data_IF_364687858834
#
_entry.id   IF_364687858834
#
_cell.length_a   1.000
_cell.length_b   1.000
_cell.length_c   1.000
_cell.angle_alpha   90.00
_cell.angle_beta   90.00
_cell.angle_gamma   90.00
#
_symmetry.space_group_name_H-M   'P 1'
#
loop_
_entity.id
_entity.type
_entity.pdbx_description
1 polymer ?
#
# COMPACT_ATOMS: atom_id res chain seq x y z
N UNK A 1 -57.71 29.82 33.90
CA UNK A 1 -58.44 31.10 33.56
C UNK A 1 -58.60 32.25 34.58
N UNK A 2 -58.54 31.59 36.01
CA UNK A 2 -58.54 33.01 37.20
C UNK A 2 -57.84 33.92 37.15
N UNK A 3 -56.83 33.68 36.62
CA UNK A 3 -55.54 34.74 36.69
C UNK A 3 -55.71 35.89 34.87
N UNK A 4 -56.41 35.95 34.43
CA UNK A 4 -56.88 36.54 33.17
C UNK A 4 -55.89 36.19 32.07
N UNK A 5 -54.98 35.77 32.54
CA UNK A 5 -53.95 35.15 31.22
C UNK A 5 -54.17 34.11 29.83
N UNK A 6 -55.49 33.20 29.88
CA UNK A 6 -55.69 32.12 29.46
C UNK A 6 -56.97 32.34 29.09
N UNK A 7 -57.90 32.34 27.69
CA UNK A 7 -59.35 32.87 27.56
C UNK A 7 -59.61 31.19 26.88
N UNK A 8 -60.79 30.70 27.44
CA UNK A 8 -61.51 29.45 27.44
C UNK A 8 -62.50 29.59 25.99
N UNK A 9 -62.80 28.93 25.21
CA UNK A 9 -63.74 28.52 23.96
C UNK A 9 -63.77 27.18 24.58
N UNK A 10 -65.17 27.05 24.57
CA UNK A 10 -65.90 25.60 24.27
C UNK A 10 -66.62 25.42 22.89
N UNK A 11 -66.45 24.31 22.36
CA UNK A 11 -67.16 23.87 21.08
C UNK A 11 -67.98 22.39 21.79
N UNK A 12 -68.95 22.70 21.84
CA UNK A 12 -69.90 21.47 22.25
C UNK A 12 -69.34 20.53 23.79
N UNK A 13 -68.63 19.20 23.49
CA UNK A 13 -68.13 18.68 24.44
C UNK A 13 -66.74 19.30 24.90
N UNK A 14 -65.93 19.86 24.23
CA UNK A 14 -64.59 20.19 24.18
C UNK A 14 -64.39 21.63 24.51
N UNK A 15 -63.27 22.03 25.31
CA UNK A 15 -62.83 23.01 25.85
C UNK A 15 -61.39 23.58 25.22
N UNK A 16 -60.78 24.43 24.63
CA UNK A 16 -59.77 25.02 24.17
C UNK A 16 -59.35 26.28 25.02
N UNK A 17 -58.02 26.04 25.20
CA UNK A 17 -57.60 27.31 25.63
C UNK A 17 -56.15 27.59 25.29
N UNK A 18 -56.27 29.25 24.91
CA UNK A 18 -55.69 29.91 24.76
C UNK A 18 -55.43 31.15 25.29
N UNK A 19 -53.92 31.59 25.36
CA UNK A 19 -53.36 32.83 25.48
C UNK A 19 -54.60 34.12 25.52
N UNK A 20 -54.79 35.23 26.30
CA UNK A 20 -55.44 36.05 26.03
C UNK A 20 -54.75 37.31 25.07
N UNK A 21 -55.14 37.40 24.05
CA UNK A 21 -54.14 38.05 22.79
C UNK A 21 -54.57 39.82 23.20
N UNK A 22 -55.41 40.51 24.08
CA UNK A 22 -55.95 41.49 24.51
C UNK A 22 -55.20 42.07 24.94
N UNK A 23 -54.24 41.65 25.72
CA UNK A 23 -53.05 42.18 26.75
C UNK A 23 -52.00 42.59 25.81
N UNK A 24 -51.71 41.96 24.46
CA UNK A 24 -50.96 42.10 23.78
C UNK A 24 -50.97 43.70 23.37
N UNK A 25 -50.18 44.67 23.00
CA UNK A 25 -50.12 45.71 22.29
C UNK A 25 -50.70 45.68 20.49
N UNK A 26 -51.41 46.22 20.64
CA UNK A 26 -51.94 46.33 19.02
C UNK A 26 -50.82 47.13 18.37
N UNK A 27 -50.00 46.76 17.63
CA UNK A 27 -49.26 47.31 16.74
C UNK A 27 -49.58 48.06 15.37
N UNK A 28 -49.35 49.19 15.02
CA UNK A 28 -49.46 49.97 14.23
C UNK A 28 -48.86 49.71 12.76
N UNK A 29 -49.58 49.91 11.81
CA UNK A 29 -49.03 49.29 10.57
C UNK A 29 -47.77 50.03 10.21
N UNK A 30 -47.07 50.92 10.81
CA UNK A 30 -45.66 51.88 10.80
C UNK A 30 -44.71 50.97 11.51
N UNK A 31 -44.99 50.57 12.84
CA UNK A 31 -44.71 49.44 13.52
C UNK A 31 -43.89 48.54 12.97
N UNK A 32 -45.26 47.76 12.23
CA UNK A 32 -45.22 46.58 11.66
C UNK A 32 -43.94 46.35 11.00
N UNK A 33 -43.85 47.53 9.81
CA UNK A 33 -43.03 47.97 8.85
C UNK A 33 -41.39 48.19 9.24
N UNK A 34 -41.62 48.65 10.43
CA UNK A 34 -40.14 48.63 10.88
C UNK A 34 -39.93 47.67 11.67
N UNK A 35 -40.16 46.46 11.71
CA UNK A 35 -40.31 45.31 12.35
C UNK A 35 -39.93 44.32 11.15
N UNK A 36 -40.42 44.72 10.21
CA UNK A 36 -40.51 43.42 9.17
C UNK A 36 -38.85 44.41 8.37
N UNK A 37 -38.72 45.42 8.41
CA UNK A 37 -37.21 46.44 8.33
C UNK A 37 -36.45 45.20 8.70
N UNK A 38 -36.42 45.43 10.10
CA UNK A 38 -35.44 44.96 11.42
C UNK A 38 -35.09 43.12 11.06
N UNK A 39 -36.34 42.68 11.35
CA UNK A 39 -35.99 41.17 10.31
C UNK A 39 -35.43 40.85 9.19
N UNK A 40 -36.08 41.89 8.17
CA UNK A 40 -34.58 41.43 6.97
C UNK A 40 -33.21 41.52 7.22
N UNK A 41 -32.92 43.22 7.87
CA UNK A 41 -31.90 43.51 8.31
C UNK A 41 -30.98 42.09 8.99
N UNK A 42 -31.69 42.06 10.11
CA UNK A 42 -31.08 40.69 10.75
C UNK A 42 -30.78 39.19 9.90
N UNK A 43 -32.19 38.94 9.56
CA UNK A 43 -31.92 37.74 8.71
C UNK A 43 -31.23 37.80 7.82
N UNK A 44 -30.43 38.92 7.24
CA UNK A 44 -29.50 39.38 6.06
C UNK A 44 -27.73 39.16 6.48
N UNK A 45 -27.98 39.68 8.00
CA UNK A 45 -26.78 39.78 8.70
C UNK A 45 -26.33 38.45 9.21
N UNK A 46 -27.46 37.44 10.14
CA UNK A 46 -27.03 36.08 9.74
C UNK A 46 -26.82 35.54 8.83
N UNK A 47 -27.43 35.56 7.42
CA UNK A 47 -27.05 35.12 6.96
C UNK A 47 -25.28 35.00 6.15
N UNK A 48 -25.12 36.34 6.22
CA UNK A 48 -23.50 36.77 5.79
C UNK A 48 -22.57 36.16 7.15
N UNK A 49 -22.99 36.34 8.32
CA UNK A 49 -22.23 35.98 9.36
C UNK A 49 -21.38 34.11 8.82
N UNK A 50 -23.63 33.39 9.02
CA UNK A 50 -22.87 31.91 8.46
C UNK A 50 -22.27 31.78 7.28
N UNK A 51 -22.04 32.51 6.07
CA UNK A 51 -21.32 32.07 5.16
C UNK A 51 -19.59 32.52 5.47
N UNK A 52 -19.62 33.77 6.33
CA UNK A 52 -18.03 33.43 6.96
C UNK A 52 -17.49 32.64 7.74
N UNK A 53 -18.75 32.17 9.01
CA UNK A 53 -18.09 30.95 9.97
C UNK A 53 -17.68 29.78 8.78
N UNK A 54 -18.84 29.37 7.37
CA UNK A 54 -18.27 28.13 6.79
C UNK A 54 -17.28 28.76 5.75
N UNK A 55 -16.83 29.32 5.40
CA UNK A 55 -15.39 29.60 4.36
C UNK A 55 -14.23 29.64 6.16
N UNK A 56 -14.21 30.42 6.70
CA UNK A 56 -13.51 30.18 8.40
C UNK A 56 -13.26 28.68 8.18
N UNK A 57 -14.39 28.28 8.69
CA UNK A 57 -13.90 26.65 9.31
C UNK A 57 -13.34 25.97 7.78
N UNK A 58 -13.84 26.08 6.28
CA UNK A 58 -12.97 25.22 5.68
C UNK A 58 -11.91 26.01 5.30
N UNK A 59 -10.96 26.99 5.56
CA UNK A 59 -9.85 27.29 5.86
C UNK A 59 -9.20 26.77 7.14
N UNK A 60 -9.64 26.59 8.05
CA UNK A 60 -8.90 25.92 8.87
C UNK A 60 -9.11 24.67 8.83
N UNK A 61 -9.99 23.98 8.29
CA UNK A 61 -10.23 22.47 8.07
C UNK A 61 -8.55 21.89 6.82
N UNK A 62 -8.76 22.69 6.33
CA UNK A 62 -7.24 23.19 4.96
C UNK A 62 -6.36 22.88 6.07
N UNK A 63 -6.38 23.82 6.60
CA UNK A 63 -4.74 23.65 7.26
C UNK A 63 -4.75 22.67 8.25
N UNK A 64 -5.44 22.29 9.18
CA UNK A 64 -5.46 21.29 9.77
C UNK A 64 -5.13 19.80 9.32
N UNK A 65 -5.44 19.84 7.95
CA UNK A 65 -5.31 19.13 7.39
C UNK A 65 -4.03 18.59 5.91
N UNK A 66 -2.82 19.54 6.48
CA UNK A 66 -1.59 19.74 6.61
C UNK A 66 -0.70 19.43 7.47
N UNK A 67 0.60 18.93 7.63
CA UNK A 67 1.39 18.90 8.47
C UNK A 67 1.50 19.87 8.88
N UNK A 68 1.90 20.16 10.25
CA UNK A 68 2.44 21.09 10.93
C UNK A 68 4.23 21.25 10.76
N UNK A 69 4.75 22.48 10.43
CA UNK A 69 5.86 23.09 10.13
C UNK A 69 6.77 21.68 10.75
N UNK A 70 6.81 21.73 12.08
CA UNK A 70 7.86 21.31 13.07
C UNK A 70 7.56 19.42 12.98
N UNK A 71 6.18 19.04 12.41
CA UNK A 71 6.08 17.55 11.94
C UNK A 71 7.06 17.48 10.36
N UNK A 72 6.66 18.30 9.93
CA UNK A 72 7.10 18.56 8.29
C UNK A 72 8.82 18.55 8.25
N UNK A 73 9.41 19.41 9.64
CA UNK A 73 10.65 19.15 9.69
C UNK A 73 11.63 18.46 10.35
N UNK A 74 10.43 17.08 10.87
CA UNK A 74 10.82 15.95 11.69
C UNK A 74 11.39 14.77 10.25
N UNK A 75 10.32 14.82 9.66
CA UNK A 75 10.18 13.95 8.70
C UNK A 75 10.94 14.44 7.60
N UNK A 76 11.35 15.52 7.29
CA UNK A 76 12.79 16.04 6.37
C UNK A 76 13.85 15.73 6.63
N UNK A 77 14.34 15.26 7.88
CA UNK A 77 15.25 15.00 8.75
C UNK A 77 15.47 13.17 8.68
N UNK A 78 14.25 12.64 8.73
CA UNK A 78 14.33 11.36 8.94
C UNK A 78 14.70 10.86 7.39
N UNK A 79 13.98 11.31 6.79
CA UNK A 79 13.85 11.08 4.98
C UNK A 79 15.53 11.10 4.39
N UNK A 80 16.52 12.38 5.07
CA UNK A 80 17.60 13.02 4.97
C UNK A 80 18.70 11.32 5.24
N UNK A 81 18.28 11.24 6.68
CA UNK A 81 19.30 9.87 7.59
C UNK A 81 18.95 9.03 6.51
N UNK A 82 17.20 8.42 6.18
CA UNK A 82 17.34 7.60 5.27
C UNK A 82 17.88 7.36 4.08
N UNK A 83 18.54 8.84 3.14
CA UNK A 83 18.61 8.71 1.93
C UNK A 83 20.15 8.75 2.15
N UNK A 84 20.56 9.17 2.94
CA UNK A 84 22.32 8.57 3.65
C UNK A 84 22.45 7.55 3.80
N UNK A 85 22.01 6.84 4.42
CA UNK A 85 22.07 5.29 4.79
C UNK A 85 22.05 4.75 3.60
N UNK A 86 21.21 4.91 2.38
CA UNK A 86 20.86 4.33 1.49
C UNK A 86 21.83 4.90 0.15
N UNK A 87 22.29 6.05 0.41
CA UNK A 87 23.65 6.03 -0.29
C UNK A 87 24.96 5.51 0.30
N UNK A 88 25.03 5.13 1.50
CA UNK A 88 26.17 4.32 2.01
C UNK A 88 25.96 2.87 1.85
N UNK A 89 25.07 2.37 1.75
CA UNK A 89 24.83 0.65 1.15
C UNK A 89 24.75 0.52 0.03
N UNK A 90 24.65 1.69 -1.34
CA UNK A 90 24.52 2.02 -2.47
C UNK A 90 26.30 1.83 -2.81
N UNK A 91 27.14 2.64 -2.50
CA UNK A 91 28.19 2.91 -2.45
C UNK A 91 29.15 1.18 -1.84
N UNK A 92 28.70 1.02 -0.56
CA UNK A 92 29.34 -0.56 -0.36
C UNK A 92 28.96 -1.77 -1.43
N UNK A 93 27.50 -1.30 -1.67
CA UNK A 93 27.87 -2.53 -3.07
C UNK A 93 28.39 -2.21 -4.17
N UNK A 94 28.51 -1.09 -4.66
CA UNK A 94 29.59 -0.94 -5.55
C UNK A 94 30.85 -0.84 -5.49
N UNK A 95 31.22 -0.41 -4.62
CA UNK A 95 32.55 -0.79 -4.14
C UNK A 95 33.21 -2.26 -3.67
N UNK A 96 32.14 -3.86 -2.92
CA UNK A 96 32.65 -4.83 -3.28
C UNK A 96 32.64 -5.23 -4.74
N UNK A 97 34.00 -5.71 -4.36
CA UNK A 97 34.57 -6.48 -5.97
C UNK A 97 34.41 -7.58 -6.68
N UNK A 98 33.08 -8.02 -5.71
CA UNK A 98 32.44 -9.53 -6.65
C UNK A 98 31.60 -9.07 -7.29
N UNK A 99 31.16 -8.22 -8.46
CA UNK A 99 30.52 -7.68 -9.24
C UNK A 99 30.29 -8.99 -10.38
N UNK A 100 29.55 -10.03 -10.22
CA UNK A 100 29.35 -10.79 -11.56
C UNK A 100 27.89 -9.95 -12.50
N UNK A 101 28.52 -9.71 -13.71
CA UNK A 101 27.62 -8.72 -14.57
C UNK A 101 26.75 -9.91 -15.02
N UNK A 102 25.58 -9.62 -15.13
CA UNK A 102 23.98 -10.44 -15.73
C UNK A 102 25.24 -11.37 -17.45
N UNK A 103 25.62 -10.53 -18.01
CA UNK A 103 25.91 -10.98 -18.70
C UNK A 103 26.99 -12.49 -18.35
N UNK A 104 27.77 -11.96 -17.72
CA UNK A 104 28.63 -13.38 -17.06
C UNK A 104 28.66 -14.24 -16.30
N UNK A 105 27.53 -13.99 -15.59
CA UNK A 105 26.02 -15.13 -15.23
C UNK A 105 25.30 -15.58 -16.15
N UNK A 106 24.78 -15.10 -17.19
CA UNK A 106 24.37 -15.87 -17.86
C UNK A 106 25.27 -17.08 -19.11
N UNK A 107 26.37 -15.78 -19.36
CA UNK A 107 27.84 -17.17 -19.71
C UNK A 107 27.92 -18.09 -19.18
N UNK A 108 28.60 -17.95 -17.93
CA UNK A 108 28.46 -19.29 -16.48
C UNK A 108 27.26 -20.10 -16.38
N UNK A 109 25.92 -19.99 -16.97
CA UNK A 109 24.80 -20.24 -16.92
C UNK A 109 24.92 -21.64 -17.83
N UNK A 110 25.19 -20.83 -19.24
CA UNK A 110 25.16 -21.38 -20.69
C UNK A 110 25.89 -22.41 -20.67
N UNK A 111 27.67 -22.10 -20.62
CA UNK A 111 28.73 -22.99 -19.91
C UNK A 111 27.95 -24.16 -19.48
N UNK A 112 27.44 -24.32 -18.03
CA UNK A 112 27.23 -25.08 -17.72
C UNK A 112 25.80 -26.11 -17.96
N UNK A 113 25.10 -25.22 -18.59
CA UNK A 113 23.99 -26.41 -19.68
C UNK A 113 24.79 -27.09 -20.88
N UNK A 114 25.76 -26.60 -21.55
CA UNK A 114 26.32 -27.26 -22.53
C UNK A 114 27.39 -28.43 -21.90
N UNK A 115 28.14 -28.42 -20.71
CA UNK A 115 29.36 -29.30 -20.07
C UNK A 115 28.38 -30.48 -19.48
N UNK A 116 26.90 -29.86 -18.40
CA UNK A 116 26.29 -30.79 -18.19
C UNK A 116 25.42 -32.19 -19.53
N UNK A 117 25.38 -31.35 -20.61
CA UNK A 117 24.93 -31.74 -21.74
C UNK A 117 25.51 -32.47 -22.47
N UNK A 118 26.78 -31.97 -22.46
CA UNK A 118 27.67 -33.27 -23.44
C UNK A 118 28.19 -34.66 -22.50
N UNK A 119 28.37 -34.14 -20.72
CA UNK A 119 28.13 -35.08 -20.23
C UNK A 119 27.65 -36.38 -19.68
N UNK A 120 25.98 -36.08 -19.84
CA UNK A 120 25.20 -36.90 -20.30
C UNK A 120 25.10 -37.75 -21.32
N UNK A 121 25.41 -36.74 -22.31
CA UNK A 121 25.75 -37.70 -23.74
C UNK A 121 26.98 -38.42 -23.77
N UNK A 122 28.12 -37.93 -23.19
CA UNK A 122 29.30 -38.79 -23.44
C UNK A 122 29.30 -40.44 -22.30
N UNK A 123 28.47 -40.00 -21.19
CA UNK A 123 28.29 -40.89 -20.67
C UNK A 123 27.15 -42.20 -21.38
N UNK A 124 26.46 -41.34 -21.80
CA UNK A 124 25.91 -42.77 -22.34
C UNK A 124 26.31 -43.48 -23.39
N UNK A 125 26.86 -42.59 -24.38
CA UNK A 125 27.44 -43.64 -25.34
C UNK A 125 28.80 -44.10 -24.80
N UNK A 126 29.79 -43.96 -23.85
CA UNK A 126 30.83 -44.98 -23.46
C UNK A 126 29.88 -46.47 -22.70
N UNK A 127 28.78 -45.65 -21.90
CA UNK A 127 27.78 -46.90 -21.31
C UNK A 127 27.20 -47.99 -22.17
N UNK A 128 27.02 -47.32 -22.99
CA UNK A 128 26.12 -48.45 -24.72
C UNK A 128 27.65 -49.13 -25.50
N UNK A 129 28.24 -48.51 -25.90
CA UNK A 129 29.67 -49.23 -26.18
C UNK A 129 30.18 -50.38 -24.99
N UNK A 130 30.29 -49.72 -23.94
CA UNK A 130 30.79 -50.86 -22.74
C UNK A 130 29.97 -51.99 -22.82
N UNK A 131 28.73 -51.44 -22.73
CA UNK A 131 27.45 -52.70 -22.97
C UNK A 131 27.81 -53.62 -23.97
N UNK A 132 27.84 -53.08 -24.87
CA UNK A 132 28.00 -54.11 -26.75
C UNK A 132 29.51 -54.71 -26.14
N UNK A 133 30.13 -54.44 -25.57
CA UNK A 133 31.87 -55.14 -25.36
C UNK A 133 31.43 -56.14 -24.29
N UNK A 134 30.19 -55.91 -23.19
CA UNK A 134 30.12 -56.71 -22.25
C UNK A 134 29.29 -58.06 -22.59
N UNK A 135 28.62 -57.89 -23.80
CA UNK A 135 27.56 -58.67 -24.22
C UNK A 135 28.63 -60.19 -24.94
N UNK A 136 30.06 -60.12 -25.11
CA UNK A 136 30.66 -60.62 -26.05
C UNK A 136 32.14 -61.46 -24.83
N UNK A 137 32.12 -60.70 -23.13
CA UNK A 137 33.17 -60.43 -22.32
C UNK A 137 32.99 -61.80 -21.39
N UNK A 138 33.94 -63.10 -21.45
CA UNK A 138 33.95 -64.15 -20.40
C UNK A 138 33.72 -63.91 -19.22
N UNK A 139 34.26 -62.59 -18.64
CA UNK A 139 34.40 -62.26 -17.35
C UNK A 139 33.23 -61.03 -16.76
N UNK A 140 33.38 -60.77 -15.44
CA UNK A 140 32.51 -59.40 -14.61
C UNK A 140 33.14 -58.36 -15.09
N UNK A 141 31.92 -57.13 -15.44
CA UNK A 141 32.23 -55.69 -15.88
C UNK A 141 33.18 -55.52 -14.76
N UNK A 142 33.69 -55.34 -13.94
CA UNK A 142 34.37 -54.94 -12.65
C UNK A 142 35.66 -55.46 -13.04
N UNK A 143 36.21 -56.62 -13.78
CA UNK A 143 37.71 -57.19 -14.08
C UNK A 143 37.78 -56.38 -15.31
N UNK A 144 36.75 -56.58 -16.34
CA UNK A 144 37.07 -55.41 -17.41
C UNK A 144 37.13 -54.47 -17.01
N UNK A 145 36.68 -53.61 -16.43
CA UNK A 145 36.88 -52.11 -16.35
C UNK A 145 38.07 -51.93 -15.60
N UNK A 146 38.79 -52.86 -14.37
CA UNK A 146 39.88 -52.54 -14.15
C UNK A 146 41.11 -53.10 -14.82
N UNK A 147 40.97 -54.12 -15.57
CA UNK A 147 41.78 -54.47 -17.19
C UNK A 147 42.18 -53.45 -18.48
N UNK A 148 41.28 -52.43 -18.52
CA UNK A 148 41.11 -51.49 -19.60
C UNK A 148 41.71 -50.35 -18.38
N UNK A 149 41.31 -50.16 -17.17
CA UNK A 149 41.52 -48.92 -16.85
C UNK A 149 40.82 -47.59 -16.89
N UNK A 150 39.56 -48.47 -16.76
CA UNK A 150 38.46 -47.55 -16.85
C UNK A 150 37.46 -47.81 -15.20
N UNK A 151 37.54 -45.77 -14.84
CA UNK A 151 37.20 -45.34 -13.82
C UNK A 151 35.77 -44.55 -13.95
N UNK A 152 35.09 -44.77 -13.22
CA UNK A 152 33.46 -44.40 -13.17
C UNK A 152 33.03 -43.15 -12.65
N UNK A 153 32.02 -42.14 -13.11
CA UNK A 153 32.15 -41.31 -12.35
C UNK A 153 31.50 -41.82 -10.38
N UNK A 154 31.07 -42.40 -10.44
CA UNK A 154 30.36 -43.30 -8.83
C UNK A 154 31.85 -43.53 -8.20
N UNK A 155 32.84 -44.63 -9.03
CA UNK A 155 33.79 -44.88 -8.28
C UNK A 155 34.55 -43.72 -7.27
N UNK A 156 34.57 -42.14 -7.94
CA UNK A 156 35.19 -40.91 -7.46
C UNK A 156 34.12 -40.63 -7.05
N UNK A 157 32.34 -40.77 -6.06
CA UNK A 157 31.40 -39.87 -5.87
C UNK A 157 31.25 -38.75 -6.45
N UNK A 158 31.09 -38.74 -7.85
CA UNK A 158 31.31 -37.50 -8.49
C UNK A 158 29.57 -37.62 -9.11
N UNK A 159 29.09 -36.64 -8.96
CA UNK A 159 27.71 -36.66 -9.33
C UNK A 159 27.63 -35.82 -10.21
N UNK A 160 26.50 -35.76 -11.28
CA UNK A 160 25.98 -34.78 -12.25
C UNK A 160 25.34 -33.45 -11.39
N UNK A 161 25.32 -32.05 -11.41
CA UNK A 161 25.15 -31.39 -10.55
C UNK A 161 23.38 -31.31 -11.39
N UNK A 162 22.19 -30.91 -10.40
CA UNK A 162 21.10 -30.89 -10.61
C UNK A 162 20.68 -29.60 -11.60
N UNK A 163 20.08 -30.00 -12.63
CA UNK A 163 19.87 -28.42 -13.84
C UNK A 163 19.07 -27.64 -12.94
N UNK A 164 19.77 -26.77 -12.33
CA UNK A 164 19.26 -25.21 -12.29
C UNK A 164 18.37 -24.55 -13.30
#
# INVERSE_FOLDING_TARGET
AQQGCVREKAYGKQKIYFAAQEQLPAASDAELRSLDEEIAALSAKVQALQQSCRQMEAELKDLNSSMTNPEMAREIEELRTGCASYVEKLERIKSATNHVTPEEKEKVKSEQKLYCKEWRKRKRMASELLDAILEGYPKSKKQFFEEVGIETDEDHNVTLPAAV
#
